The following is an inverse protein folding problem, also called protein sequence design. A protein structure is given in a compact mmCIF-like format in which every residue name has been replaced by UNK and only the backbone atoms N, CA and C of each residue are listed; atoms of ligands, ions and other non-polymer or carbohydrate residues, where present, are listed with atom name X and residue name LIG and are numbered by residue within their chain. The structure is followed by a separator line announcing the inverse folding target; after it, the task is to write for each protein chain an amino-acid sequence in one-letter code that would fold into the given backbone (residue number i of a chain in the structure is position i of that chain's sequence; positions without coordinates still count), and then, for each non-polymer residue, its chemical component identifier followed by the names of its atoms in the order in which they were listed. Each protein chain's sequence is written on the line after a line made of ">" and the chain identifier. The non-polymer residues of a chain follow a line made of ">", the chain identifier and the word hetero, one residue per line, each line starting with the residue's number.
data_IF_465538938407
#
_entry.id   IF_465538938407
#
_cell.length_a   1.000
_cell.length_b   1.000
_cell.length_c   1.000
_cell.angle_alpha   90.00
_cell.angle_beta   90.00
_cell.angle_gamma   90.00
#
_symmetry.space_group_name_H-M   'P 1'
#
loop_
_entity.id
_entity.type
_entity.pdbx_description
1 polymer ?
#
# COMPACT_ATOMS: atom_id res chain seq x y z
N UNK A 1 23.13 1.77 -18.33
CA UNK A 1 21.90 1.58 -18.82
C UNK A 1 20.96 2.39 -17.45
N UNK A 2 19.91 3.44 -18.58
CA UNK A 2 19.80 5.12 -17.82
C UNK A 2 18.65 4.68 -17.25
N UNK A 3 18.60 4.53 -15.99
CA UNK A 3 16.96 4.04 -15.64
C UNK A 3 16.22 5.64 -16.01
N UNK A 4 15.21 5.19 -16.40
CA UNK A 4 14.30 6.98 -16.14
C UNK A 4 13.44 6.53 -14.53
N UNK A 5 13.47 7.32 -14.23
CA UNK A 5 12.74 7.44 -12.82
C UNK A 5 11.48 7.78 -13.48
N UNK A 6 10.33 7.56 -13.53
CA UNK A 6 8.91 8.07 -13.65
C UNK A 6 8.28 7.95 -12.01
N UNK A 7 8.80 9.00 -11.47
CA UNK A 7 7.92 9.60 -9.84
C UNK A 7 6.61 9.44 -10.15
N UNK A 8 5.48 8.74 -10.25
CA UNK A 8 4.03 8.92 -10.25
C UNK A 8 4.03 8.96 -8.63
N UNK A 9 3.53 9.91 -7.86
CA UNK A 9 2.96 10.82 -7.29
C UNK A 9 1.76 10.01 -6.65
N UNK A 10 1.49 9.42 -5.43
CA UNK A 10 0.05 8.71 -5.29
C UNK A 10 0.00 10.34 -4.53
N UNK A 11 -0.97 11.35 -4.84
CA UNK A 11 -1.46 12.11 -4.04
C UNK A 11 -2.61 12.09 -2.55
N UNK A 12 -2.31 11.84 -1.41
CA UNK A 12 -3.03 11.53 -0.33
C UNK A 12 -3.36 13.07 -0.41
N UNK A 13 -4.78 12.82 -0.47
CA UNK A 13 -5.98 14.16 -0.45
C UNK A 13 -5.99 13.89 0.78
N UNK A 14 -5.69 14.80 1.69
CA UNK A 14 -6.28 15.23 3.21
C UNK A 14 -7.64 16.10 2.77
N UNK A 15 -8.82 15.68 2.45
CA UNK A 15 -10.00 16.29 3.08
C UNK A 15 -10.38 17.06 4.66
N UNK A 16 -10.30 18.61 4.52
CA UNK A 16 -10.79 19.07 5.22
C UNK A 16 -12.16 19.26 5.12
N UNK A 17 -12.84 18.88 6.18
CA UNK A 17 -14.53 18.94 7.05
C UNK A 17 -14.71 20.24 7.11
N UNK A 18 -15.37 20.92 6.33
CA UNK A 18 -16.36 22.25 6.16
C UNK A 18 -17.90 22.16 6.30
N UNK A 19 -18.10 21.96 7.57
CA UNK A 19 -19.67 22.22 8.30
C UNK A 19 -20.06 23.59 7.36
N UNK A 20 -21.26 23.21 6.57
CA UNK A 20 -22.30 24.06 5.90
C UNK A 20 -23.65 23.38 6.39
N UNK A 21 -24.20 23.79 6.71
CA UNK A 21 -25.69 23.95 7.43
C UNK A 21 -26.35 24.69 6.13
N UNK A 22 -27.26 24.08 5.46
CA UNK A 22 -28.46 24.71 4.72
C UNK A 22 -29.58 23.83 4.24
N UNK A 23 -30.56 23.61 4.66
CA UNK A 23 -32.25 23.93 4.09
C UNK A 23 -32.53 21.87 2.94
N UNK A 24 -33.15 21.61 3.55
CA UNK A 24 -34.02 20.54 3.28
C UNK A 24 -34.52 21.23 2.04
N UNK A 25 -34.80 20.67 1.32
CA UNK A 25 -35.71 20.50 -0.18
C UNK A 25 -35.31 18.49 -0.14
N UNK A 26 -36.83 18.56 -0.38
CA UNK A 26 -37.07 17.15 -0.48
C UNK A 26 -36.79 16.50 -1.49
N UNK A 27 -35.60 16.06 -2.12
CA UNK A 27 -35.69 15.21 -3.75
C UNK A 27 -35.40 14.27 -3.39
N UNK A 28 -36.93 13.70 -4.16
CA UNK A 28 -36.98 12.43 -4.46
C UNK A 28 -35.71 11.33 -4.55
N UNK A 29 -35.72 9.78 -4.17
CA UNK A 29 -34.96 9.08 -4.01
C UNK A 29 -34.00 9.22 -5.45
N UNK A 30 -33.16 9.93 -5.64
CA UNK A 30 -32.08 9.79 -6.91
C UNK A 30 -31.52 8.11 -6.69
N UNK A 31 -32.05 7.55 -7.79
CA UNK A 31 -31.55 5.85 -7.88
C UNK A 31 -30.05 5.96 -7.58
N UNK A 32 -29.81 5.74 -6.35
CA UNK A 32 -28.14 5.42 -5.69
C UNK A 32 -27.98 3.87 -6.75
N UNK A 33 -26.65 4.56 -7.43
CA UNK A 33 -26.03 3.66 -8.40
C UNK A 33 -24.90 2.77 -7.94
N UNK A 34 -26.30 1.38 -7.75
CA UNK A 34 -25.11 0.29 -7.45
C UNK A 34 -24.10 -0.06 -7.08
N UNK A 35 -23.57 -0.31 -5.63
CA UNK A 35 -21.97 -0.05 -5.64
C UNK A 35 -21.15 -0.55 -6.72
N UNK A 36 -20.25 -0.67 -6.75
CA UNK A 36 -18.92 -1.51 -7.51
C UNK A 36 -18.61 -2.58 -6.52
N UNK A 37 -18.58 -2.46 -5.65
CA UNK A 37 -18.09 -3.23 -4.15
C UNK A 37 -18.49 -3.11 -3.15
N UNK A 38 -18.32 -4.33 -2.01
CA UNK A 38 -18.96 -4.30 -0.60
C UNK A 38 -17.47 -4.56 -0.03
N UNK A 39 -17.42 -4.14 0.70
CA UNK A 39 -16.16 -4.56 1.52
C UNK A 39 -16.18 -4.01 3.01
N UNK A 40 -16.06 -5.28 3.73
CA UNK A 40 -16.45 -5.90 5.38
C UNK A 40 -17.60 -4.77 5.57
N UNK A 41 -18.38 -5.17 4.63
CA UNK A 41 -20.17 -4.66 4.70
C UNK A 41 -20.22 -3.30 4.29
N UNK A 42 -18.78 -2.61 4.22
CA UNK A 42 -19.09 -0.83 3.83
C UNK A 42 -19.22 -1.24 1.85
N UNK A 43 -20.26 -0.47 1.09
CA UNK A 43 -20.13 -0.04 0.13
C UNK A 43 -19.37 0.70 -0.46
N UNK A 44 -19.32 0.50 -1.42
CA UNK A 44 -17.72 1.38 -2.79
C UNK A 44 -18.16 1.71 -3.88
N UNK A 45 -18.18 3.28 -4.05
CA UNK A 45 -19.09 3.86 -5.00
C UNK A 45 -17.75 4.45 -6.20
N UNK A 46 -17.26 3.31 -7.08
CA UNK A 46 -16.24 3.67 -7.98
C UNK A 46 -16.14 3.02 -9.40
N UNK A 47 -15.94 3.67 -10.17
CA UNK A 47 -15.68 3.16 -11.65
C UNK A 47 -14.01 3.19 -12.29
N UNK A 48 -13.15 3.60 -11.33
CA UNK A 48 -11.90 3.65 -11.51
C UNK A 48 -11.34 2.60 -10.76
N UNK A 49 -10.50 1.61 -11.40
CA UNK A 49 -10.29 0.24 -10.81
C UNK A 49 -8.73 0.35 -10.13
N UNK A 50 -8.11 1.73 -9.57
CA UNK A 50 -7.02 2.25 -8.85
C UNK A 50 -8.01 1.99 -7.50
N UNK A 51 -8.62 3.11 -7.52
CA UNK A 51 -9.52 3.60 -6.30
C UNK A 51 -9.99 1.79 -5.71
N UNK A 52 -11.04 1.40 -6.87
CA UNK A 52 -11.33 0.02 -6.33
C UNK A 52 -10.30 -1.00 -5.55
N UNK A 53 -9.25 -1.15 -6.25
CA UNK A 53 -7.72 -2.12 -5.40
C UNK A 53 -7.89 -1.87 -4.00
N UNK A 54 -7.40 -0.30 -3.83
CA UNK A 54 -7.03 0.40 -2.74
C UNK A 54 -8.81 0.51 -1.66
N UNK A 55 -9.63 0.32 -2.13
CA UNK A 55 -10.74 0.26 -1.04
C UNK A 55 -10.43 -0.89 -0.94
N UNK A 56 -10.55 -2.06 -1.16
CA UNK A 56 -10.72 -3.40 -1.27
C UNK A 56 -9.06 -3.79 -0.11
N UNK A 57 -8.20 -3.44 -0.74
CA UNK A 57 -6.68 -3.90 -0.26
C UNK A 57 -6.55 -3.22 0.80
N UNK A 58 -6.64 -1.85 1.33
CA UNK A 58 -6.29 -1.24 2.41
C UNK A 58 -7.59 -1.41 3.55
N UNK A 59 -8.32 -1.64 3.65
CA UNK A 59 -9.09 -2.13 4.55
C UNK A 59 -8.79 -3.74 5.40
N UNK A 60 -8.87 -4.67 4.31
CA UNK A 60 -8.33 -6.12 4.71
C UNK A 60 -7.42 -6.06 5.18
N UNK A 61 -6.06 -5.44 4.55
CA UNK A 61 -4.54 -5.62 5.21
C UNK A 61 -5.14 -5.03 6.35
N UNK A 62 -5.70 -3.44 6.99
CA UNK A 62 -5.40 -3.10 7.90
C UNK A 62 -6.08 -4.29 8.86
N UNK A 63 -7.35 -4.79 8.58
CA UNK A 63 -8.13 -5.93 9.43
C UNK A 63 -6.53 -7.07 9.65
N UNK A 64 -6.01 -7.81 8.89
CA UNK A 64 -5.24 -8.61 8.74
C UNK A 64 -4.04 -8.26 9.93
N UNK A 65 -3.45 -6.73 9.58
CA UNK A 65 -2.31 -6.36 10.65
C UNK A 65 -2.90 -6.36 11.58
N UNK A 66 -4.22 -6.30 12.45
CA UNK A 66 -4.70 -6.04 13.41
C UNK A 66 -4.45 -7.26 14.24
N UNK A 67 -5.45 -8.28 13.44
CA UNK A 67 -5.79 -9.38 13.92
C UNK A 67 -4.12 -10.26 14.42
N UNK A 68 -3.00 -9.95 13.78
CA UNK A 68 -1.61 -10.46 13.36
C UNK A 68 -0.72 -9.48 14.25
N UNK A 69 -1.02 -8.57 14.88
CA UNK A 69 -0.43 -7.20 15.61
C UNK A 69 0.85 -6.63 15.25
N UNK A 70 0.53 -6.29 13.80
CA UNK A 70 1.54 -5.96 13.01
C UNK A 70 1.69 -4.79 12.71
N UNK A 71 2.85 -3.72 13.06
CA UNK A 71 2.45 -2.48 13.41
C UNK A 71 4.28 -2.02 12.98
N UNK A 72 4.33 -0.69 12.50
CA UNK A 72 5.74 -0.44 13.00
C UNK A 72 6.23 -0.26 13.89
N UNK A 73 7.35 -0.48 14.28
CA UNK A 73 7.95 0.27 16.05
C UNK A 73 8.53 1.51 15.48
N UNK A 74 8.37 2.18 16.71
CA UNK A 74 9.31 3.56 16.97
C UNK A 74 10.88 4.10 16.96
N UNK A 75 11.27 2.09 17.29
CA UNK A 75 12.92 2.30 16.82
C UNK A 75 13.25 2.14 15.55
N UNK A 76 12.09 1.24 14.67
CA UNK A 76 12.47 0.46 13.34
C UNK A 76 12.45 2.24 12.37
N UNK A 77 11.19 3.09 12.65
CA UNK A 77 10.77 4.49 11.80
C UNK A 77 12.20 5.29 12.46
N UNK A 78 12.92 5.31 13.35
CA UNK A 78 14.15 5.87 13.72
C UNK A 78 15.04 5.62 12.88
N UNK A 79 15.51 4.16 12.82
CA UNK A 79 16.38 3.45 11.94
C UNK A 79 16.04 3.54 10.51
N UNK A 80 14.64 3.95 10.04
CA UNK A 80 14.71 3.45 8.88
C UNK A 80 14.81 5.62 8.14
N UNK A 81 14.18 6.33 9.01
CA UNK A 81 14.64 7.90 9.01
C UNK A 81 16.01 7.90 8.34
N UNK A 82 16.83 7.70 9.40
CA UNK A 82 18.23 8.21 9.59
C UNK A 82 18.71 7.29 8.10
N UNK A 83 19.01 6.02 8.22
CA UNK A 83 19.57 5.71 6.97
C UNK A 83 18.98 6.43 5.79
N UNK A 84 17.57 6.85 5.87
CA UNK A 84 17.47 7.86 4.15
C UNK A 84 17.56 8.78 4.47
N UNK A 85 18.34 9.44 5.19
CA UNK A 85 18.73 10.92 6.01
C UNK A 85 20.14 10.49 4.96
N UNK A 86 21.24 9.31 5.75
CA UNK A 86 22.37 9.25 5.29
C UNK A 86 22.48 8.94 3.51
N UNK A 87 21.24 8.24 3.32
CA UNK A 87 21.39 8.03 1.72
C UNK A 87 21.32 9.05 0.92
N UNK A 88 20.37 10.16 1.24
CA UNK A 88 20.19 11.78 0.57
C UNK A 88 21.59 12.24 0.96
N UNK A 89 22.23 12.44 1.85
CA UNK A 89 23.31 13.30 2.31
C UNK A 89 24.52 12.33 1.41
N UNK A 90 24.76 11.54 1.07
CA UNK A 90 25.89 10.96 0.18
C UNK A 90 25.83 11.32 -1.02
N UNK A 91 24.37 11.41 -1.67
CA UNK A 91 24.23 12.13 -2.91
C UNK A 91 24.00 13.47 -3.14
N UNK A 92 24.25 14.02 -2.15
CA UNK A 92 24.26 15.63 -2.23
C UNK A 92 22.53 16.36 -2.33
N UNK A 93 22.06 15.19 -1.36
CA UNK A 93 20.49 15.71 -1.51
C UNK A 93 19.81 16.29 -0.35
N UNK A 94 20.89 16.14 0.83
CA UNK A 94 20.31 16.60 2.16
C UNK A 94 19.95 18.22 1.86
N UNK A 95 18.31 18.13 1.80
CA UNK A 95 17.73 19.46 1.43
C UNK A 95 17.25 20.39 3.08
N UNK A 96 17.94 20.29 3.62
CA UNK A 96 17.50 21.30 5.13
C UNK A 96 18.27 22.56 5.08
N UNK A 97 18.66 22.96 4.13
CA UNK A 97 19.76 24.19 4.09
C UNK A 97 18.60 25.12 4.34
N UNK A 98 18.57 26.56 5.02
CA UNK A 98 17.32 27.70 4.25
C UNK A 98 15.66 27.14 5.13
N UNK A 99 15.34 25.67 5.66
CA UNK A 99 13.97 25.71 6.02
C UNK A 99 13.49 26.07 7.75
N UNK A 100 12.41 26.79 7.80
CA UNK A 100 12.19 27.07 8.58
C UNK A 100 11.84 26.04 9.71
N UNK A 101 11.60 26.30 11.38
CA UNK A 101 11.38 25.00 11.97
C UNK A 101 10.26 24.48 11.61
N UNK A 102 8.99 25.07 11.45
CA UNK A 102 7.63 24.40 11.07
C UNK A 102 8.29 23.56 9.90
N UNK A 103 8.32 24.06 8.65
CA UNK A 103 8.94 23.29 7.47
C UNK A 103 9.31 22.08 7.79
N UNK A 104 10.48 22.39 8.53
CA UNK A 104 12.03 21.35 9.23
C UNK A 104 10.72 20.01 9.94
N UNK A 105 9.62 20.76 10.63
CA UNK A 105 8.85 19.88 11.49
C UNK A 105 7.82 19.02 10.72
N UNK A 106 7.21 19.50 9.73
CA UNK A 106 6.21 19.04 8.65
C UNK A 106 7.39 18.13 7.65
N UNK A 107 8.25 18.32 7.36
CA UNK A 107 9.19 16.94 6.55
C UNK A 107 9.49 15.99 7.77
N UNK A 108 9.64 16.02 8.68
CA UNK A 108 10.21 15.17 9.75
C UNK A 108 8.91 14.11 9.46
N UNK A 109 7.59 14.53 9.78
CA UNK A 109 6.23 14.39 10.30
C UNK A 109 6.17 13.34 9.33
N UNK A 110 6.16 14.04 7.59
CA UNK A 110 5.81 13.12 6.26
C UNK A 110 7.17 11.91 6.25
N UNK A 111 8.17 12.40 6.81
CA UNK A 111 9.54 10.96 6.92
C UNK A 111 9.10 9.89 7.85
N UNK A 112 8.25 10.54 9.03
CA UNK A 112 8.03 9.06 9.99
C UNK A 112 6.73 8.49 9.41
N UNK A 113 5.80 8.91 8.66
CA UNK A 113 4.57 8.71 8.31
C UNK A 113 4.64 7.88 7.13
N UNK A 114 5.70 7.91 5.99
CA UNK A 114 6.56 7.51 5.01
C UNK A 114 6.94 5.94 5.35
N UNK A 115 7.73 6.11 6.45
CA UNK A 115 8.70 4.90 7.13
C UNK A 115 8.04 4.01 8.04
N UNK A 116 6.84 4.73 8.70
CA UNK A 116 5.69 4.15 9.14
C UNK A 116 4.87 2.98 8.12
N UNK A 117 4.78 3.36 6.97
CA UNK A 117 3.99 3.04 6.13
C UNK A 117 4.27 1.75 5.37
N UNK A 118 5.74 2.44 5.07
CA UNK A 118 6.63 0.78 4.22
C UNK A 118 6.93 0.07 5.06
N UNK A 119 7.30 -0.16 6.61
CA UNK A 119 7.54 -1.09 7.77
C UNK A 119 6.29 -1.30 7.88
N UNK A 120 5.18 -1.01 7.51
CA UNK A 120 3.83 -1.68 7.83
C UNK A 120 3.76 -2.77 6.96
N UNK A 121 3.87 -2.37 5.28
CA UNK A 121 3.71 -2.86 4.60
C UNK A 121 4.17 -4.49 4.21
N UNK A 122 5.67 -4.02 4.26
CA UNK A 122 6.81 -5.08 4.35
C UNK A 122 6.77 -6.10 5.43
N UNK A 123 6.13 -5.93 6.49
CA UNK A 123 6.03 -6.54 7.71
C UNK A 123 4.44 -7.34 7.89
N UNK A 124 3.38 -6.80 6.83
CA UNK A 124 2.76 -7.54 6.08
C UNK A 124 2.56 -8.42 5.02
N UNK A 125 3.69 -8.26 3.93
CA UNK A 125 4.43 -9.35 2.85
C UNK A 125 4.70 -10.26 3.66
N UNK A 126 5.44 -10.17 4.50
CA UNK A 126 6.45 -10.66 4.96
C UNK A 126 5.69 -11.87 5.79
N UNK A 127 4.54 -11.49 6.62
CA UNK A 127 3.72 -12.51 7.40
C UNK A 127 2.63 -12.90 6.21
N UNK A 128 2.28 -12.51 5.29
CA UNK A 128 1.43 -13.45 4.45
C UNK A 128 2.49 -14.22 3.73
N UNK A 129 3.02 -13.96 3.37
CA UNK A 129 4.65 -15.02 2.82
C UNK A 129 4.60 -16.17 3.42
N UNK A 130 4.94 -15.99 4.80
CA UNK A 130 4.98 -17.00 5.35
C UNK A 130 3.60 -18.14 5.75
N UNK A 131 2.51 -17.45 5.88
CA UNK A 131 1.31 -17.87 5.56
C UNK A 131 0.92 -18.76 4.41
N UNK A 132 1.02 -18.67 3.25
CA UNK A 132 0.70 -18.59 2.15
C UNK A 132 1.97 -19.17 0.98
N UNK A 133 2.88 -18.53 1.24
CA UNK A 133 4.15 -19.00 0.32
C UNK A 133 4.15 -17.94 -0.49
N UNK A 134 4.78 -19.32 -2.01
CA UNK A 134 4.67 -18.53 -3.82
C UNK A 134 5.47 -17.80 -3.84
N UNK A 135 5.15 -16.99 -4.83
CA UNK A 135 6.32 -16.42 -5.62
C UNK A 135 6.44 -15.22 -5.14
N UNK A 136 7.57 -14.51 -5.63
CA UNK A 136 7.94 -12.96 -5.09
C UNK A 136 8.00 -12.11 -6.00
N UNK A 137 7.81 -11.00 -6.32
CA UNK A 137 7.98 -9.90 -7.25
C UNK A 137 8.62 -8.96 -6.68
N UNK A 138 9.80 -8.45 -7.97
CA UNK A 138 10.17 -6.85 -7.46
C UNK A 138 9.34 -5.38 -7.64
N UNK A 139 9.10 -4.98 -6.67
CA UNK A 139 8.90 -3.61 -6.44
C UNK A 139 9.61 -2.65 -6.45
N UNK A 140 9.02 -1.53 -6.53
CA UNK A 140 9.92 -0.22 -5.79
C UNK A 140 9.85 -0.01 -4.33
N UNK A 141 9.07 -0.37 -3.48
CA UNK A 141 8.85 -0.01 -1.68
C UNK A 141 9.40 -1.30 -1.34
N UNK A 142 10.02 -2.62 -2.27
CA UNK A 142 10.28 -3.71 -1.80
C UNK A 142 9.70 -5.00 -2.37
N UNK A 143 10.08 -6.07 -1.61
CA UNK A 143 9.36 -7.70 -2.10
C UNK A 143 8.12 -7.44 -2.08
N UNK A 144 7.04 -8.03 -2.97
CA UNK A 144 5.67 -8.48 -2.75
C UNK A 144 5.36 -9.46 -3.32
N UNK A 145 4.88 -10.54 -2.30
CA UNK A 145 4.70 -11.94 -2.64
C UNK A 145 2.99 -12.29 -2.92
N UNK A 146 3.22 -12.12 -4.43
CA UNK A 146 2.34 -11.41 -5.49
C UNK A 146 1.05 -13.36 -5.08
N UNK A 147 1.76 -14.32 -5.22
CA UNK A 147 0.97 -15.55 -4.90
C UNK A 147 0.10 -15.45 -3.49
N UNK A 148 0.64 -15.38 -2.71
CA UNK A 148 0.41 -14.86 -1.37
C UNK A 148 -1.05 -14.12 -1.25
N UNK A 149 -0.75 -12.54 -2.04
CA UNK A 149 -1.67 -12.43 -1.80
C UNK A 149 -3.06 -12.37 -2.70
N UNK A 150 -2.88 -13.30 -3.78
CA UNK A 150 -3.90 -13.76 -4.61
C UNK A 150 -4.70 -15.21 -3.61
N UNK A 151 -3.88 -15.52 -2.97
CA UNK A 151 -4.45 -16.80 -1.79
C UNK A 151 -5.52 -16.16 -1.04
N UNK A 152 -4.92 -15.30 -0.15
CA UNK A 152 -5.38 -14.49 0.27
C UNK A 152 -6.34 -13.38 0.26
N UNK A 153 -6.37 -12.79 -1.33
CA UNK A 153 -8.16 -12.37 -0.99
C UNK A 153 -8.83 -13.37 -2.24
N UNK A 154 -8.45 -14.54 -2.47
CA UNK A 154 -9.22 -15.63 -2.75
C UNK A 154 -10.12 -16.00 -1.47
N UNK A 155 -9.20 -16.48 -0.37
CA UNK A 155 -9.76 -16.71 0.89
C UNK A 155 -10.75 -15.56 1.37
N UNK A 156 -10.35 -14.60 1.60
CA UNK A 156 -11.41 -13.47 2.27
C UNK A 156 -12.55 -12.80 1.15
N UNK A 157 -12.53 -13.27 -0.04
CA UNK A 157 -13.96 -13.19 -0.62
C UNK A 157 -14.33 -14.22 -0.41
N UNK A 158 -13.80 -15.89 -0.40
CA UNK A 158 -14.96 -16.84 -0.08
C UNK A 158 -14.86 -16.87 1.25
N UNK A 159 -15.04 -16.51 2.26
CA UNK A 159 -15.32 -15.74 3.46
C UNK A 159 -16.60 -14.55 3.61
N UNK A 160 -16.90 -13.87 2.37
CA UNK A 160 -17.48 -13.23 1.93
C UNK A 160 -17.11 -11.44 2.81
N UNK A 161 -15.61 -11.07 3.16
CA UNK A 161 -15.16 -10.29 3.76
C UNK A 161 -15.03 -8.88 2.15
N UNK A 162 -14.84 -9.38 1.21
CA UNK A 162 -15.48 -8.30 0.05
C UNK A 162 -15.92 -9.12 -1.13
N UNK A 163 -16.71 -8.40 -1.74
CA UNK A 163 -17.34 -9.15 -3.28
C UNK A 163 -17.35 -7.23 -4.10
N UNK A 164 -16.95 -8.07 -5.59
CA UNK A 164 -16.77 -7.02 -6.60
C UNK A 164 -18.17 -7.12 -7.34
N UNK A 165 -19.32 -6.13 -7.55
CA UNK A 165 -20.70 -6.59 -7.88
C UNK A 165 -20.32 -5.93 -9.69
N UNK A 166 -19.58 -4.79 -10.16
CA UNK A 166 -19.09 -5.03 -11.52
C UNK A 166 -18.05 -5.90 -11.90
N UNK A 167 -18.57 -6.43 -13.48
CA UNK A 167 -18.04 -7.57 -13.64
C UNK A 167 -16.69 -7.32 -14.29
N UNK A 168 -16.46 -6.05 -14.69
CA UNK A 168 -15.66 -5.43 -16.14
C UNK A 168 -14.46 -4.79 -14.58
N UNK A 169 -14.70 -4.13 -13.63
CA UNK A 169 -13.63 -4.04 -12.47
C UNK A 169 -13.41 -5.17 -11.85
N UNK A 170 -14.16 -6.16 -11.64
CA UNK A 170 -13.68 -7.53 -11.18
C UNK A 170 -12.48 -8.30 -11.94
N UNK A 171 -12.95 -8.15 -13.46
CA UNK A 171 -11.67 -8.52 -14.58
C UNK A 171 -10.28 -7.63 -14.27
N UNK A 172 -10.42 -6.35 -13.82
CA UNK A 172 -9.49 -5.62 -14.32
C UNK A 172 -8.66 -5.50 -12.55
N UNK A 173 -9.34 -5.82 -11.56
CA UNK A 173 -8.75 -6.12 -10.07
C UNK A 173 -8.19 -7.05 -10.11
N UNK A 174 -8.41 -8.63 -10.27
CA UNK A 174 -8.01 -9.78 -10.22
C UNK A 174 -6.89 -9.75 -11.57
N UNK A 175 -6.86 -9.13 -12.42
CA UNK A 175 -5.58 -8.67 -13.56
C UNK A 175 -4.54 -9.05 -13.02
N UNK A 176 -4.45 -8.32 -12.14
CA UNK A 176 -2.97 -7.70 -11.46
C UNK A 176 -2.31 -9.08 -10.48
N UNK A 177 -3.35 -9.26 -10.00
CA UNK A 177 -3.08 -10.86 -9.51
C UNK A 177 -2.88 -12.47 -10.28
N UNK A 178 -3.36 -12.47 -11.30
CA UNK A 178 -3.53 -13.32 -12.20
C UNK A 178 -2.66 -13.24 -13.47
N UNK A 179 -2.33 -12.30 -13.99
CA UNK A 179 -1.63 -11.86 -15.27
C UNK A 179 0.20 -11.95 -15.09
N UNK A 180 0.44 -13.17 -14.92
CA UNK A 180 1.82 -13.00 -14.68
C UNK A 180 3.29 -12.32 -15.68
N UNK A 181 2.38 -12.02 -16.95
CA UNK A 181 2.98 -11.05 -17.90
C UNK A 181 2.97 -9.61 -17.71
N UNK A 182 2.98 -9.34 -16.69
CA UNK A 182 2.86 -7.87 -16.46
C UNK A 182 4.13 -7.75 -14.95
N UNK A 183 4.57 -8.37 -14.61
CA UNK A 183 5.44 -8.77 -12.98
C UNK A 183 6.71 -9.25 -13.48
N UNK A 184 7.91 -8.59 -13.14
CA UNK A 184 9.41 -9.09 -12.82
C UNK A 184 9.35 -10.17 -11.41
N UNK A 185 9.45 -11.32 -11.62
CA UNK A 185 9.43 -12.56 -10.74
C UNK A 185 10.78 -12.60 -10.06
N UNK A 186 10.98 -12.68 -8.74
CA UNK A 186 12.26 -13.35 -7.78
C UNK A 186 12.67 -14.31 -8.81
N UNK A 187 13.71 -15.25 -9.22
CA UNK A 187 13.69 -16.29 -9.42
C UNK A 187 13.74 -17.21 -8.11
N UNK A 188 12.89 -18.32 -8.33
CA UNK A 188 12.31 -19.27 -6.91
C UNK A 188 14.06 -19.63 -6.55
N UNK A 189 14.13 -19.93 -5.14
CA UNK A 189 15.34 -20.15 -4.50
C UNK A 189 16.33 -19.60 -5.00
N UNK A 190 16.24 -18.52 -5.62
CA UNK A 190 17.33 -17.39 -6.10
C UNK A 190 17.62 -16.55 -4.78
N UNK A 191 19.27 -15.73 -4.79
CA UNK A 191 19.01 -14.97 -3.66
C UNK A 191 18.51 -13.84 -3.35
N UNK A 192 17.99 -13.69 -4.20
CA UNK A 192 16.93 -12.35 -4.14
C UNK A 192 15.22 -12.80 -2.92
N UNK A 193 15.22 -13.89 -3.47
CA UNK A 193 13.87 -14.10 -3.13
C UNK A 193 14.46 -14.87 -1.58
N UNK A 194 15.48 -15.62 -1.85
CA UNK A 194 15.92 -16.16 -0.17
C UNK A 194 16.34 -15.10 0.78
N UNK A 195 16.19 -13.78 0.39
CA UNK A 195 16.54 -12.41 1.25
C UNK A 195 15.41 -11.70 0.93
N UNK A 196 14.60 -12.03 0.75
CA UNK A 196 13.36 -11.05 0.16
C UNK A 196 12.69 -10.60 1.75
N UNK A 197 12.47 -11.32 2.28
CA UNK A 197 12.04 -11.11 3.80
C UNK A 197 12.85 -11.80 5.04
N UNK A 198 13.93 -11.73 5.06
CA UNK A 198 15.19 -11.81 6.16
C UNK A 198 15.30 -10.69 6.38
N UNK A 199 15.87 -9.73 5.97
CA UNK A 199 16.32 -8.27 5.78
C UNK A 199 15.56 -7.18 5.64
N UNK A 200 14.99 -6.54 6.19
CA UNK A 200 14.30 -5.25 5.97
C UNK A 200 15.04 -4.20 4.83
N UNK A 201 14.17 -3.83 3.48
CA UNK A 201 15.38 -3.30 2.40
C UNK A 201 15.99 -1.97 3.23
N UNK A 202 15.15 -1.48 4.18
CA UNK A 202 15.94 -0.08 5.08
C UNK A 202 17.38 -0.69 5.92
N UNK A 203 17.88 -1.64 6.07
CA UNK A 203 18.75 -1.94 6.97
C UNK A 203 20.11 -3.22 5.80
N UNK A 204 19.44 -3.31 4.71
CA UNK A 204 20.43 -3.72 3.43
C UNK A 204 21.15 -2.63 3.17
N UNK A 205 22.43 -2.60 3.58
CA UNK A 205 24.00 -1.48 3.29
C UNK A 205 24.39 -2.03 1.79
N UNK A 206 24.41 -1.07 1.38
CA UNK A 206 24.92 -1.13 -0.26
C UNK A 206 26.16 -1.86 -0.37
#
# INVERSE_FOLDING_TARGET
>A
MRIRLVVSFCAVAILSCGAHAGVQGASAPTDAASPAATVLGEAVHTTDPETLQEAILTPLLDHYAAEHGIRAELAEINAFVEHLQQGLAAEGLSAEEGLTPEETAEIQTMRNDMARAIIRQWKINKALYAQYGGRIIYQQLGPEPLDAYREFLEQRRAEGAFRIQDPALAERFWRYFTDESIHDFMTPGGADAARAFKVPPWEDTP
#
